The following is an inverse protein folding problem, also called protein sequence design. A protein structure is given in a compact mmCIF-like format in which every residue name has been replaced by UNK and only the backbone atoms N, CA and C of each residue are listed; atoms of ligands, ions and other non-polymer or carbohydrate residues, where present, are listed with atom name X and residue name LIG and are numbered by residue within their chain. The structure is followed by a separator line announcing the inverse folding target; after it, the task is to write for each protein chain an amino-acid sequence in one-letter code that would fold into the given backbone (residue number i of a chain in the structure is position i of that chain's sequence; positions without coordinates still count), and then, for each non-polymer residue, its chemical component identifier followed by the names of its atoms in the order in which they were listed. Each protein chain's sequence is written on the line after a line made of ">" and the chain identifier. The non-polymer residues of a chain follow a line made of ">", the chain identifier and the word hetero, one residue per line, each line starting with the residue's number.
data_IF_346345708768
#
_entry.id   IF_346345708768
#
_cell.length_a   1.000
_cell.length_b   1.000
_cell.length_c   1.000
_cell.angle_alpha   90.00
_cell.angle_beta   90.00
_cell.angle_gamma   90.00
#
_symmetry.space_group_name_H-M   'P 1'
#
loop_
_entity.id
_entity.type
_entity.pdbx_description
1 polymer ?
#
# COMPACT_ATOMS: atom_id res chain seq x y z
N UNK A 1 -3.37 0.55 -5.62
CA UNK A 1 -2.95 1.06 -4.52
C UNK A 1 -4.40 1.16 -3.91
N UNK A 2 -4.94 1.31 -2.80
CA UNK A 2 -6.32 1.03 -1.74
C UNK A 2 -6.69 2.66 -1.93
N UNK A 3 -6.09 3.85 -2.63
CA UNK A 3 -7.03 4.94 -2.74
C UNK A 3 -6.52 5.61 -3.84
N UNK A 4 -7.82 6.12 -4.82
CA UNK A 4 -8.06 7.00 -5.79
C UNK A 4 -7.07 8.24 -5.63
N UNK A 5 -7.22 8.86 -4.83
CA UNK A 5 -6.81 10.21 -4.47
C UNK A 5 -5.24 10.44 -4.30
N UNK A 6 -5.14 9.00 -3.84
CA UNK A 6 -3.41 8.68 -3.67
C UNK A 6 -2.84 8.05 -4.81
N UNK A 7 -3.56 7.67 -5.56
CA UNK A 7 -3.17 6.66 -6.77
C UNK A 7 -2.93 7.89 -7.65
N UNK A 8 -3.75 8.96 -7.89
CA UNK A 8 -3.86 10.58 -9.00
C UNK A 8 -2.54 10.97 -8.49
N UNK A 9 -2.65 11.79 -6.72
CA UNK A 9 -1.40 12.34 -6.46
C UNK A 9 -0.19 11.68 -6.63
N UNK A 10 0.35 10.01 -6.45
CA UNK A 10 1.80 9.42 -6.77
C UNK A 10 1.69 9.37 -7.87
N UNK A 11 0.91 9.58 -8.76
CA UNK A 11 1.32 9.45 -10.43
C UNK A 11 1.52 10.45 -10.83
N UNK A 12 1.13 12.07 -10.33
CA UNK A 12 1.39 13.30 -10.68
C UNK A 12 2.96 13.68 -10.02
N UNK A 13 2.93 13.31 -8.88
CA UNK A 13 4.12 13.11 -8.63
C UNK A 13 5.65 12.51 -8.84
N UNK A 14 5.36 11.19 -9.63
CA UNK A 14 6.90 10.69 -10.18
C UNK A 14 6.81 10.95 -11.46
N UNK A 15 5.84 11.76 -12.33
CA UNK A 15 6.23 12.60 -13.24
C UNK A 15 6.98 13.77 -13.16
N UNK A 16 6.93 14.55 -12.19
CA UNK A 16 7.50 15.48 -11.86
C UNK A 16 9.29 14.81 -11.28
N UNK A 17 9.71 14.21 -12.14
CA UNK A 17 10.95 13.41 -11.36
C UNK A 17 12.11 13.88 -10.73
N UNK A 18 12.46 15.47 -10.39
CA UNK A 18 13.28 16.27 -9.43
C UNK A 18 12.44 16.29 -8.64
N UNK A 19 11.34 16.64 -8.01
CA UNK A 19 10.76 16.48 -6.98
C UNK A 19 10.60 14.90 -6.39
N UNK A 20 10.26 14.09 -7.22
CA UNK A 20 10.07 12.63 -6.54
C UNK A 20 11.66 12.39 -6.54
N UNK A 21 12.69 12.42 -6.99
CA UNK A 21 14.21 12.42 -6.48
C UNK A 21 14.33 12.86 -5.20
N UNK A 22 14.03 13.85 -5.01
CA UNK A 22 14.18 14.69 -3.42
C UNK A 22 13.50 14.20 -2.77
N UNK A 23 12.00 13.65 -2.61
CA UNK A 23 11.06 12.62 -2.08
C UNK A 23 11.72 11.95 -1.31
N UNK A 24 12.55 10.71 -2.90
CA UNK A 24 12.78 9.56 -2.24
C UNK A 24 14.34 9.80 -1.80
N UNK A 25 14.73 10.61 -1.74
CA UNK A 25 16.40 10.85 -0.87
C UNK A 25 16.17 11.13 0.62
N UNK A 26 15.07 12.36 0.67
CA UNK A 26 14.60 12.41 1.80
C UNK A 26 13.65 11.40 2.92
N UNK A 27 13.20 10.79 2.47
CA UNK A 27 12.70 9.57 3.21
C UNK A 27 13.29 8.40 3.19
N UNK A 28 13.94 7.78 2.08
CA UNK A 28 14.64 6.86 1.80
C UNK A 28 15.94 6.45 1.47
N UNK A 29 16.47 7.43 1.30
CA UNK A 29 18.40 7.79 1.74
C UNK A 29 18.41 7.45 -0.10
N UNK A 30 17.61 7.08 -1.03
CA UNK A 30 18.02 6.52 -2.39
C UNK A 30 16.89 6.36 -3.06
N UNK A 31 17.14 6.69 -4.58
CA UNK A 31 16.02 7.01 -5.37
C UNK A 31 15.19 5.38 -5.52
N UNK A 32 13.55 5.47 -5.48
CA UNK A 32 12.53 4.46 -5.75
C UNK A 32 12.39 4.24 -6.94
N UNK A 33 12.87 2.87 -7.28
CA UNK A 33 12.09 3.18 -9.13
C UNK A 33 10.67 2.47 -9.44
N UNK A 34 10.10 3.31 -9.82
CA UNK A 34 8.45 3.23 -9.86
C UNK A 34 8.30 1.51 -10.86
N UNK A 35 8.04 0.99 -10.32
CA UNK A 35 7.26 -0.44 -11.13
C UNK A 35 5.63 -0.75 -11.42
N UNK A 36 5.18 -0.12 -12.33
CA UNK A 36 3.87 -0.56 -12.01
C UNK A 36 3.09 -1.49 -11.74
N UNK A 37 3.56 -2.66 -12.38
CA UNK A 37 3.11 -4.00 -12.21
C UNK A 37 3.65 -4.76 -11.10
N UNK A 38 4.64 -3.27 -9.91
CA UNK A 38 4.56 -3.98 -8.63
C UNK A 38 5.97 -4.38 -8.86
N UNK A 39 6.59 -4.47 -9.21
CA UNK A 39 8.74 -4.53 -9.64
C UNK A 39 8.81 -6.24 -9.37
N UNK A 40 8.32 -7.06 -9.29
CA UNK A 40 8.50 -8.64 -9.10
C UNK A 40 9.83 -8.86 -10.36
N UNK A 41 10.58 -9.79 -9.79
CA UNK A 41 11.77 -9.95 -10.57
C UNK A 41 11.21 -11.27 -11.99
N UNK A 42 11.52 -10.84 -13.37
CA UNK A 42 10.91 -11.62 -13.88
C UNK A 42 10.24 -13.24 -14.41
N UNK A 43 11.04 -13.68 -13.12
CA UNK A 43 11.25 -15.08 -12.62
C UNK A 43 9.96 -15.72 -11.29
N UNK A 44 9.27 -14.16 -10.91
CA UNK A 44 8.36 -14.41 -9.72
C UNK A 44 7.06 -13.84 -10.55
N UNK A 45 6.17 -14.93 -10.64
CA UNK A 45 4.77 -15.06 -11.21
C UNK A 45 3.85 -14.07 -10.76
N UNK A 46 4.05 -12.60 -9.99
CA UNK A 46 3.36 -11.29 -9.91
C UNK A 46 2.67 -10.93 -11.23
N UNK A 47 2.95 -10.90 -12.28
CA UNK A 47 1.80 -10.80 -13.55
C UNK A 47 0.67 -11.93 -13.24
N UNK A 48 0.11 -11.54 -12.92
CA UNK A 48 -1.53 -12.32 -13.08
C UNK A 48 -2.05 -12.50 -11.52
N UNK A 49 -1.72 -11.72 -10.08
CA UNK A 49 -2.63 -11.57 -9.30
C UNK A 49 -3.50 -10.88 -9.37
N UNK A 50 -4.28 -11.41 -8.58
CA UNK A 50 -6.08 -10.51 -8.50
C UNK A 50 -5.68 -9.37 -7.99
N UNK A 51 -6.38 -8.39 -8.23
CA UNK A 51 -6.63 -7.09 -7.31
C UNK A 51 -6.19 -7.26 -5.11
N UNK A 52 -7.25 -8.26 -5.78
CA UNK A 52 -7.60 -8.62 -3.90
C UNK A 52 -6.34 -9.01 -3.22
N UNK A 53 -5.81 -9.42 -3.61
CA UNK A 53 -3.85 -10.13 -3.24
C UNK A 53 -3.12 -9.44 -2.93
N UNK A 54 -3.12 -8.37 -3.81
CA UNK A 54 -2.32 -7.06 -4.20
C UNK A 54 -2.35 -6.27 -2.76
N UNK A 55 -3.87 -6.45 -2.54
CA UNK A 55 -4.27 -5.35 -1.66
C UNK A 55 -4.09 -6.03 0.15
N UNK A 56 -4.31 -7.06 -0.03
CA UNK A 56 -3.68 -8.09 0.83
C UNK A 56 -2.85 -8.42 1.65
N UNK A 57 -2.03 -7.88 0.68
CA UNK A 57 0.13 -7.66 0.78
C UNK A 57 0.21 -6.36 1.13
N UNK A 58 -0.59 -5.33 0.83
CA UNK A 58 -0.47 -4.45 1.53
C UNK A 58 -0.96 -4.47 2.46
N UNK A 59 -1.81 -4.76 2.89
CA UNK A 59 -2.25 -4.11 4.51
C UNK A 59 -1.36 -5.40 5.50
N UNK A 60 -0.49 -6.70 4.67
CA UNK A 60 -0.32 -7.21 5.88
C UNK A 60 1.57 -6.54 6.09
N UNK A 61 1.86 -5.62 4.91
CA UNK A 61 3.21 -4.95 5.02
C UNK A 61 2.86 -3.86 6.20
N UNK A 62 1.77 -2.91 5.84
CA UNK A 62 1.32 -1.97 7.08
C UNK A 62 1.39 -2.58 8.10
N UNK A 63 0.80 -3.41 8.33
CA UNK A 63 0.05 -4.24 9.90
C UNK A 63 1.77 -4.80 10.50
N UNK A 64 2.96 -5.14 9.80
CA UNK A 64 4.13 -5.04 10.30
C UNK A 64 4.93 -4.17 10.34
N UNK A 65 4.56 -2.75 9.60
CA UNK A 65 5.73 -2.05 10.05
C UNK A 65 4.67 -0.73 10.44
N UNK A 66 3.35 -0.89 11.04
CA UNK A 66 2.81 0.26 12.17
C UNK A 66 3.28 0.17 13.66
N UNK A 67 2.93 1.40 13.74
CA UNK A 67 3.39 1.15 15.56
C UNK A 67 1.73 1.06 16.56
N UNK A 68 2.08 0.10 17.52
CA UNK A 68 1.12 -0.22 18.51
C UNK A 68 -0.23 1.08 18.77
N UNK A 69 -1.16 0.38 17.83
CA UNK A 69 -2.68 1.29 17.83
C UNK A 69 -2.18 2.43 16.77
N UNK A 70 -1.53 2.66 15.57
CA UNK A 70 -1.69 3.29 14.97
C UNK A 70 -2.41 2.76 13.81
N UNK A 71 -3.51 3.97 13.21
CA UNK A 71 -3.97 3.53 12.48
C UNK A 71 -4.09 4.24 10.97
N UNK A 72 -3.93 3.08 9.85
CA UNK A 72 -3.34 3.55 8.81
C UNK A 72 -4.93 4.69 8.21
N UNK A 73 -4.54 5.33 7.51
CA UNK A 73 -5.48 6.66 6.77
C UNK A 73 -6.22 6.24 5.33
N UNK A 74 -5.03 5.24 4.53
CA UNK A 74 -5.37 4.70 3.51
C UNK A 74 -6.66 3.72 2.96
N UNK A 75 -6.96 2.96 4.02
CA UNK A 75 -8.48 2.27 3.86
C UNK A 75 -9.27 3.26 3.65
N UNK A 76 -9.52 4.05 3.89
CA UNK A 76 -11.16 4.76 3.98
C UNK A 76 -10.67 6.21 3.87
N UNK A 77 -9.88 6.60 3.01
CA UNK A 77 -9.63 8.07 2.51
C UNK A 77 -10.55 8.45 1.48
N UNK A 78 -10.49 7.96 0.64
CA UNK A 78 -11.91 8.69 -0.54
C UNK A 78 -13.42 8.54 0.11
N UNK A 79 -13.65 8.04 0.93
CA UNK A 79 -14.89 8.09 1.25
C UNK A 79 -14.69 9.15 2.68
N UNK A 80 -13.38 9.63 3.25
CA UNK A 80 -13.58 10.55 3.92
C UNK A 80 -13.33 12.11 3.02
N UNK A 81 -12.78 11.53 2.00
CA UNK A 81 -13.06 12.95 0.90
C UNK A 81 -13.94 13.52 0.05
N UNK A 82 -15.26 12.27 0.29
CA UNK A 82 -16.18 12.31 -0.57
C UNK A 82 -16.33 12.11 -1.76
N UNK A 83 -15.44 11.08 -1.90
CA UNK A 83 -15.72 10.88 -3.37
C UNK A 83 -16.31 10.17 -4.21
N UNK A 84 -16.95 10.26 -5.05
CA UNK A 84 -17.65 9.31 -6.12
C UNK A 84 -17.13 8.03 -6.34
N UNK A 85 -17.67 6.85 -6.32
CA UNK A 85 -17.36 5.48 -6.06
C UNK A 85 -16.16 5.56 -5.13
N UNK A 86 -15.80 5.65 -3.94
CA UNK A 86 -14.74 5.59 -3.00
C UNK A 86 -14.03 4.11 -2.77
N UNK A 87 -12.50 4.42 -3.11
CA UNK A 87 -11.84 2.95 -3.68
C UNK A 87 -11.22 3.08 -1.77
N UNK A 88 -11.27 1.63 -1.75
CA UNK A 88 -10.74 1.22 -0.15
C UNK A 88 -10.73 -0.19 -0.14
N UNK A 89 -9.95 -0.56 1.82
CA UNK A 89 -10.71 -1.98 1.96
C UNK A 89 -11.06 -1.74 2.94
N UNK A 90 -12.27 -2.37 3.06
CA UNK A 90 -13.17 -2.19 4.15
C UNK A 90 -12.80 -2.94 5.55
N UNK A 91 -13.48 -2.34 6.60
CA UNK A 91 -12.77 -2.28 8.15
C UNK A 91 -12.48 -3.76 8.58
N UNK A 92 -14.22 -4.40 8.22
CA UNK A 92 -13.62 -5.99 8.42
C UNK A 92 -13.15 -7.11 7.77
N UNK A 93 -12.47 -6.62 6.32
CA UNK A 93 -11.32 -6.95 5.70
C UNK A 93 -10.07 -6.84 5.96
N UNK A 94 -9.35 -6.06 6.70
CA UNK A 94 -8.12 -5.19 7.28
C UNK A 94 -8.45 -6.26 8.42
N UNK A 95 -9.44 -6.39 9.24
CA UNK A 95 -9.50 -6.73 10.47
C UNK A 95 -9.39 -8.49 10.57
N UNK A 96 -9.51 -9.28 9.39
CA UNK A 96 -10.13 -10.41 9.13
C UNK A 96 -8.29 -10.69 8.48
N UNK A 97 -7.52 -9.88 8.28
CA UNK A 97 -6.01 -10.05 7.46
C UNK A 97 -5.12 -9.76 8.71
N UNK A 98 -6.06 -9.44 9.87
CA UNK A 98 -5.01 -9.06 11.27
C UNK A 98 -5.09 -10.21 12.06
N UNK A 99 -6.15 -10.34 12.13
CA UNK A 99 -6.51 -11.60 12.68
C UNK A 99 -5.95 -13.03 12.21
N UNK A 100 -5.95 -13.16 11.21
CA UNK A 100 -5.05 -14.44 10.26
C UNK A 100 -3.80 -14.06 10.03
N UNK A 101 -2.97 -12.81 10.52
CA UNK A 101 -1.46 -12.75 10.83
C UNK A 101 -1.37 -13.16 12.13
N UNK A 102 -2.06 -13.28 12.97
CA UNK A 102 -1.90 -12.84 14.42
C UNK A 102 -1.96 -14.62 15.03
N UNK A 103 -2.93 -14.94 14.48
CA UNK A 103 -3.69 -16.92 14.26
C UNK A 103 -2.20 -17.74 14.00
N UNK A 104 -1.22 -17.02 13.06
CA UNK A 104 -0.50 -17.64 12.09
C UNK A 104 1.02 -17.82 13.07
N UNK A 105 1.12 -16.85 13.98
CA UNK A 105 2.03 -16.47 14.81
C UNK A 105 2.58 -16.18 15.63
N UNK A 106 2.77 -15.60 17.11
CA UNK A 106 3.50 -16.65 17.85
C UNK A 106 4.90 -16.59 16.68
N UNK A 107 5.61 -15.41 15.99
CA UNK A 107 6.43 -15.46 15.20
C UNK A 107 6.62 -13.81 15.32
N UNK A 108 7.25 -13.27 16.16
CA UNK A 108 7.73 -11.88 16.29
C UNK A 108 9.54 -12.21 16.04
N UNK A 109 10.10 -12.05 15.27
CA UNK A 109 11.63 -12.26 15.66
C UNK A 109 12.00 -11.54 17.20
#
# INVERSE_FOLDING_TARGET
>A
MPSRAVDEAWHGLILCTVRYAAFCDAAYGRFLHHHPEGGAPPAAAAAGECMDEQLRRTVISWSMAAEPGERCVLWDLDSRLGLDEPWGIAAHRVAQIDVALTGCGNIRP
#
